data_IF_209585017156
#
_entry.id   IF_209585017156
#
_cell.length_a   1.000
_cell.length_b   1.000
_cell.length_c   1.000
_cell.angle_alpha   90.00
_cell.angle_beta   90.00
_cell.angle_gamma   90.00
#
_symmetry.space_group_name_H-M   'P 1'
#
loop_
_entity.id
_entity.type
_entity.pdbx_description
1 polymer ?
#
# COMPACT_ATOMS: atom_id res chain seq x y z
N UNK A 1 -14.86 4.80 9.38
CA UNK A 1 -14.13 4.87 10.97
C UNK A 1 -14.75 4.54 12.18
N UNK A 2 -14.57 4.11 12.84
CA UNK A 2 -15.05 4.73 14.57
C UNK A 2 -14.75 6.35 14.97
N UNK A 3 -15.63 6.50 15.55
CA UNK A 3 -15.16 8.06 15.65
C UNK A 3 -15.02 8.08 16.71
N UNK A 4 -13.56 8.39 16.60
CA UNK A 4 -12.63 8.51 18.16
C UNK A 4 -12.06 9.79 17.79
N UNK A 5 -12.52 11.40 18.60
CA UNK A 5 -11.99 12.46 18.57
C UNK A 5 -10.43 12.51 18.41
N UNK A 6 -9.88 13.26 17.91
CA UNK A 6 -8.42 13.16 18.25
C UNK A 6 -7.69 13.97 19.12
N UNK A 7 -7.01 13.58 19.94
CA UNK A 7 -5.95 13.88 20.77
C UNK A 7 -4.31 14.83 20.25
N UNK A 8 -4.31 15.75 19.74
CA UNK A 8 -3.33 16.49 19.25
C UNK A 8 -2.03 16.45 19.83
N UNK A 9 -2.14 16.90 21.32
CA UNK A 9 -1.00 16.01 22.72
C UNK A 9 -0.57 14.94 22.07
N UNK A 10 -0.57 14.18 21.42
CA UNK A 10 -0.54 12.41 21.51
C UNK A 10 -0.37 12.42 20.46
N UNK A 11 -0.73 12.47 19.36
CA UNK A 11 -0.92 12.43 17.87
C UNK A 11 -0.45 13.57 16.74
N UNK A 12 -0.71 14.66 17.57
CA UNK A 12 -0.32 16.31 16.35
C UNK A 12 -2.02 16.07 16.21
N UNK A 13 -1.48 17.58 15.23
CA UNK A 13 -2.50 18.30 14.77
C UNK A 13 -2.61 17.28 13.30
N UNK A 14 -4.13 17.42 12.67
CA UNK A 14 -4.45 17.02 11.32
C UNK A 14 -4.68 17.73 10.58
N UNK A 15 -3.89 18.08 9.99
CA UNK A 15 -4.45 19.61 9.10
C UNK A 15 -4.63 19.50 7.65
N UNK A 16 -5.94 20.38 7.49
CA UNK A 16 -6.20 19.84 5.89
C UNK A 16 -5.52 21.30 5.14
N UNK A 17 -4.88 21.05 4.36
CA UNK A 17 -4.14 22.26 3.37
C UNK A 17 -4.73 21.79 2.09
N UNK A 18 -4.63 23.03 1.52
CA UNK A 18 -4.48 23.45 -0.42
C UNK A 18 -3.31 23.05 -0.62
N UNK A 19 -3.10 23.04 -2.02
CA UNK A 19 -2.31 23.03 -3.30
C UNK A 19 -1.30 24.14 -2.96
N UNK A 20 -1.25 24.70 -1.93
CA UNK A 20 -0.30 25.95 -1.62
C UNK A 20 0.29 25.81 -0.33
N UNK A 21 0.18 24.51 -0.06
CA UNK A 21 0.46 24.25 1.82
C UNK A 21 -0.53 25.42 2.71
N UNK A 22 -1.43 26.27 2.62
CA UNK A 22 -2.50 26.67 3.48
C UNK A 22 -3.23 26.02 4.22
N UNK A 23 -3.46 26.27 5.37
CA UNK A 23 -4.55 25.53 6.17
C UNK A 23 -5.37 26.07 5.99
N UNK A 24 -6.70 25.03 5.21
CA UNK A 24 -7.69 25.29 5.16
C UNK A 24 -9.24 24.62 6.57
N UNK A 25 -8.59 24.18 6.88
CA UNK A 25 -9.24 22.96 8.14
C UNK A 25 -8.25 22.46 9.09
N UNK A 26 -8.91 21.27 9.85
CA UNK A 26 -8.48 20.38 10.77
C UNK A 26 -9.59 19.42 10.81
N UNK A 27 -8.87 17.72 10.58
CA UNK A 27 -10.23 16.78 10.98
C UNK A 27 -9.68 16.34 12.38
N UNK A 28 -11.13 16.51 12.62
CA UNK A 28 -11.11 15.89 14.69
C UNK A 28 -10.80 14.71 14.48
N UNK A 29 -11.48 13.90 13.62
CA UNK A 29 -11.29 12.00 13.97
C UNK A 29 -10.18 11.67 13.59
N UNK A 30 -9.50 11.24 14.39
CA UNK A 30 -8.40 10.64 14.61
C UNK A 30 -8.02 9.43 13.47
N UNK A 31 -7.07 9.71 12.46
CA UNK A 31 -7.10 8.85 11.33
C UNK A 31 -5.97 7.97 11.09
N UNK A 32 -5.33 7.66 12.10
CA UNK A 32 -4.65 6.22 12.68
C UNK A 32 -5.76 5.11 13.07
N UNK A 33 -6.63 5.24 13.19
CA UNK A 33 -7.34 4.10 13.60
C UNK A 33 -7.97 3.32 12.23
N UNK A 34 -8.27 2.03 12.24
CA UNK A 34 -8.53 1.45 11.17
C UNK A 34 -10.23 1.67 10.86
N UNK A 35 -9.87 1.37 9.47
CA UNK A 35 -11.09 1.64 8.57
C UNK A 35 -12.29 1.12 8.71
N UNK A 36 -13.54 1.21 8.96
CA UNK A 36 -14.82 0.30 8.75
C UNK A 36 -14.69 -0.46 7.83
N UNK A 37 -14.04 -0.64 6.65
CA UNK A 37 -14.29 -1.47 5.82
C UNK A 37 -13.38 -2.46 5.64
N UNK A 38 -13.35 -3.70 5.37
CA UNK A 38 -12.82 -4.93 6.04
C UNK A 38 -11.68 -4.86 3.82
N UNK A 39 -10.73 -5.42 4.12
CA UNK A 39 -9.45 -5.18 3.17
C UNK A 39 -9.54 -5.88 1.97
N UNK A 40 -10.92 -6.48 2.08
CA UNK A 40 -11.26 -7.63 0.82
C UNK A 40 -12.51 -6.64 -0.27
N UNK A 41 -13.19 -5.68 1.05
CA UNK A 41 -14.08 -4.53 0.28
C UNK A 41 -13.33 -2.96 -0.42
N UNK A 42 -12.10 -2.95 0.45
CA UNK A 42 -11.49 -2.13 0.01
C UNK A 42 -10.50 -2.47 -1.64
N UNK A 43 -10.18 -3.50 -1.76
CA UNK A 43 -9.36 -3.71 -2.95
C UNK A 43 -10.61 -3.72 -4.24
N UNK A 44 -11.73 -4.17 -3.87
CA UNK A 44 -13.00 -4.04 -4.95
C UNK A 44 -13.35 -3.16 -4.92
N UNK A 45 -13.71 -2.14 -4.28
CA UNK A 45 -14.04 -0.89 -4.01
C UNK A 45 -13.32 -0.22 -4.88
N UNK A 46 -11.54 0.07 -4.83
CA UNK A 46 -10.49 0.83 -5.46
C UNK A 46 -10.53 0.37 -7.03
N UNK A 47 -10.71 -1.28 -7.38
CA UNK A 47 -11.08 -1.67 -8.32
C UNK A 47 -12.34 -0.99 -9.52
N UNK A 48 -13.38 -0.85 -8.47
CA UNK A 48 -15.02 -0.30 -9.16
C UNK A 48 -14.32 1.19 -10.05
N UNK A 49 -13.15 2.13 -9.62
CA UNK A 49 -12.52 3.19 -9.85
C UNK A 49 -11.19 3.09 -10.77
N UNK A 50 -11.09 1.48 -11.74
CA UNK A 50 -10.10 1.50 -12.55
C UNK A 50 -8.65 1.67 -11.43
N UNK A 51 -8.76 1.91 -9.99
CA UNK A 51 -7.59 1.83 -8.87
C UNK A 51 -6.79 0.69 -9.10
N UNK A 52 -5.56 0.34 -8.42
CA UNK A 52 -4.91 -0.92 -8.06
C UNK A 52 -5.24 -0.67 -6.15
N UNK A 53 -5.02 -1.94 -5.69
CA UNK A 53 -4.98 -1.59 -4.11
C UNK A 53 -3.97 -2.46 -3.62
N UNK A 54 -2.71 -2.77 -2.83
CA UNK A 54 -2.07 -3.72 -2.84
C UNK A 54 -1.35 -3.43 -0.74
N UNK A 55 -1.05 -4.38 -0.12
CA UNK A 55 -0.69 -4.40 0.86
C UNK A 55 0.94 -3.71 0.50
N UNK A 56 1.04 -2.77 1.71
CA UNK A 56 2.45 -2.34 1.77
C UNK A 56 3.38 -2.87 2.69
N UNK A 57 4.80 -2.98 2.35
CA UNK A 57 5.51 -3.44 3.24
C UNK A 57 5.59 -4.61 4.09
N UNK A 58 4.82 -5.46 3.15
CA UNK A 58 4.61 -6.72 4.07
C UNK A 58 5.42 -7.36 4.78
N UNK A 59 7.08 -7.17 4.53
CA UNK A 59 8.16 -7.76 5.22
C UNK A 59 8.71 -7.00 6.71
N UNK A 60 7.91 -5.73 6.86
CA UNK A 60 8.03 -5.20 8.82
C UNK A 60 7.19 -5.67 9.64
N UNK A 61 7.29 -5.85 10.39
CA UNK A 61 7.16 -6.59 11.86
C UNK A 61 6.16 -5.56 12.62
N UNK A 62 5.89 -4.57 11.79
CA UNK A 62 4.80 -3.77 12.44
C UNK A 62 3.99 -2.67 11.24
N UNK A 63 2.98 -2.24 11.07
CA UNK A 63 1.88 -2.18 9.77
C UNK A 63 1.96 -2.57 8.58
N UNK A 64 2.16 -3.88 8.90
CA UNK A 64 1.78 -4.72 7.78
C UNK A 64 0.46 -5.99 7.81
N UNK A 65 0.66 -6.42 6.64
CA UNK A 65 -0.41 -6.94 6.15
C UNK A 65 -0.06 -8.39 6.97
N UNK A 66 1.00 -8.65 7.13
CA UNK A 66 1.37 -9.98 7.69
C UNK A 66 1.42 -10.25 9.26
N UNK A 67 1.97 -8.94 9.78
CA UNK A 67 2.33 -8.57 11.06
C UNK A 67 1.10 -8.47 11.80
N UNK A 68 -0.28 -7.86 11.25
CA UNK A 68 -1.72 -7.88 11.70
C UNK A 68 -2.53 -9.26 11.32
N UNK A 69 -2.05 -9.46 10.29
CA UNK A 69 -3.63 -10.53 10.03
C UNK A 69 -2.93 -12.22 9.79
N UNK A 70 -1.22 -12.12 10.11
CA UNK A 70 -0.81 -13.30 9.91
C UNK A 70 -0.26 -14.31 8.63
N UNK A 71 -1.07 -13.65 7.47
CA UNK A 71 -1.57 -14.26 6.52
C UNK A 71 -1.87 -13.22 5.29
N UNK A 72 -1.36 -13.58 3.89
CA UNK A 72 -2.12 -13.26 2.81
C UNK A 72 -2.39 -14.22 1.95
N UNK A 73 -3.69 -14.14 1.60
CA UNK A 73 -3.97 -15.46 0.02
C UNK A 73 -4.88 -14.78 -0.46
N UNK A 74 -5.48 -15.48 -1.41
CA UNK A 74 -6.42 -15.52 -2.79
C UNK A 74 -7.73 -14.34 -2.29
N UNK A 75 -8.05 -14.75 -0.79
CA UNK A 75 -9.57 -14.38 -0.64
C UNK A 75 -9.50 -12.55 0.01
N UNK A 76 -8.45 -11.83 -0.23
CA UNK A 76 -7.96 -10.83 -0.13
C UNK A 76 -8.07 -9.80 -2.13
N UNK A 77 -7.88 -10.83 -2.79
CA UNK A 77 -7.64 -10.39 -4.09
C UNK A 77 -6.52 -9.46 -4.72
N UNK A 78 -6.08 -9.03 -4.00
CA UNK A 78 -4.74 -8.39 -4.35
C UNK A 78 -4.00 -8.84 -5.79
N UNK A 79 -3.36 -8.78 -6.11
CA UNK A 79 -2.38 -8.19 -7.37
C UNK A 79 -0.96 -8.25 -7.29
N UNK A 80 -0.59 -7.35 -6.44
CA UNK A 80 0.43 -6.51 -6.33
C UNK A 80 0.58 -7.33 -4.73
N UNK A 81 1.51 -7.25 -4.23
CA UNK A 81 2.19 -6.71 -2.72
C UNK A 81 4.02 -6.27 -2.71
N UNK A 82 3.78 -5.28 -1.96
CA UNK A 82 5.10 -4.59 -1.53
C UNK A 82 6.21 -5.22 -0.74
N UNK A 83 7.07 -4.92 -0.91
CA UNK A 83 8.58 -5.44 -0.11
C UNK A 83 9.25 -4.49 0.18
N UNK A 84 9.56 -4.25 1.38
CA UNK A 84 10.47 -3.27 1.75
C UNK A 84 12.24 -3.50 1.62
N UNK A 85 12.64 -4.73 1.93
CA UNK A 85 13.98 -5.22 1.33
C UNK A 85 13.45 -6.79 0.80
N UNK A 86 13.92 -6.15 -0.57
CA UNK A 86 13.51 -7.53 -1.70
C UNK A 86 14.58 -8.74 -1.59
N UNK A 87 15.35 -8.31 -0.88
CA UNK A 87 16.38 -9.75 -0.56
C UNK A 87 15.64 -10.86 0.29
N UNK A 88 14.62 -10.29 0.45
CA UNK A 88 13.47 -11.32 1.87
C UNK A 88 12.52 -11.69 1.10
N UNK A 89 12.50 -11.76 -0.20
CA UNK A 89 11.21 -12.13 -1.09
C UNK A 89 10.95 -13.93 -1.29
N UNK A 90 12.58 -14.22 -1.86
CA UNK A 90 12.53 -16.01 -1.54
C UNK A 90 11.49 -16.62 -0.33
N UNK A 91 12.50 -15.76 0.88
CA UNK A 91 12.51 -16.64 2.27
C UNK A 91 10.72 -15.99 2.57
N UNK A 92 10.01 -14.71 1.99
CA UNK A 92 8.54 -14.81 2.07
C UNK A 92 7.62 -15.53 1.06
N UNK A 93 8.33 -16.13 -0.08
CA UNK A 93 7.61 -16.68 -0.76
C UNK A 93 7.33 -18.49 -0.02
N UNK A 94 8.73 -18.92 0.66
CA UNK A 94 8.71 -20.26 1.36
C UNK A 94 7.39 -19.74 2.19
N UNK A 95 7.63 -18.99 3.08
CA UNK A 95 6.49 -18.88 4.37
C UNK A 95 5.42 -18.77 3.83
N UNK A 96 4.64 -17.97 2.60
CA UNK A 96 3.44 -17.72 2.11
C UNK A 96 3.36 -17.67 0.71
N UNK A 97 3.20 -19.02 -0.05
CA UNK A 97 3.49 -19.64 -0.96
C UNK A 97 2.42 -18.28 -2.34
N UNK A 98 1.36 -18.02 -1.45
CA UNK A 98 0.59 -17.08 -2.13
C UNK A 98 0.79 -15.98 -2.97
N UNK A 99 2.30 -15.85 -2.38
CA UNK A 99 2.98 -14.34 -3.01
C UNK A 99 3.52 -14.79 -3.72
N UNK A 100 4.19 -15.75 -4.64
CA UNK A 100 4.09 -16.18 -5.95
C UNK A 100 3.46 -15.92 -7.07
N UNK A 101 2.05 -15.77 -6.75
CA UNK A 101 0.94 -15.04 -7.74
C UNK A 101 0.90 -13.76 -7.83
N UNK A 102 1.52 -12.76 -6.93
CA UNK A 102 1.46 -11.66 -6.88
C UNK A 102 2.63 -11.07 -7.82
N UNK A 103 2.72 -9.57 -7.65
CA UNK A 103 3.25 -9.51 -8.49
C UNK A 103 4.22 -8.28 -7.61
N UNK A 104 5.44 -8.66 -7.11
CA UNK A 104 6.32 -7.94 -6.57
C UNK A 104 7.30 -7.02 -6.69
N UNK A 105 6.93 -6.02 -5.65
CA UNK A 105 7.09 -4.13 -5.80
C UNK A 105 7.98 -4.16 -4.65
N UNK A 106 9.04 -2.96 -4.82
CA UNK A 106 9.43 -2.65 -3.88
C UNK A 106 10.00 -1.18 -3.85
N UNK A 107 9.90 -0.61 -3.12
CA UNK A 107 9.89 1.25 -3.01
C UNK A 107 10.90 1.45 -1.63
N UNK A 108 11.36 2.72 -1.76
CA UNK A 108 11.33 3.04 -0.26
C UNK A 108 11.17 3.36 0.79
N UNK A 109 9.57 3.77 0.80
CA UNK A 109 8.31 4.08 1.78
C UNK A 109 9.10 4.94 2.69
N UNK A 110 9.64 6.20 1.84
CA UNK A 110 10.12 7.33 2.32
C UNK A 110 9.55 8.36 2.79
N UNK A 111 9.80 8.85 4.30
CA UNK A 111 9.04 9.82 4.76
C UNK A 111 9.70 11.31 4.76
N UNK A 112 10.95 11.32 4.24
CA UNK A 112 12.16 12.20 3.99
C UNK A 112 12.83 12.23 3.16
N UNK A 113 13.19 13.48 2.03
CA UNK A 113 14.52 12.70 1.17
C UNK A 113 15.18 11.98 1.08
N UNK A 114 16.33 12.61 2.15
CA UNK A 114 17.04 11.56 2.56
C UNK A 114 16.84 10.02 2.54
N UNK A 115 15.50 9.73 2.51
CA UNK A 115 15.55 8.07 3.09
C UNK A 115 14.74 7.69 1.20
N UNK A 116 15.08 8.31 0.34
CA UNK A 116 14.89 7.81 -0.90
C UNK A 116 15.97 7.37 -1.45
N UNK A 117 15.45 5.74 -1.77
CA UNK A 117 16.77 5.24 -2.39
C UNK A 117 17.02 4.67 -3.59
N UNK A 118 17.97 4.59 -4.35
CA UNK A 118 18.07 4.61 -5.77
C UNK A 118 16.90 3.50 -6.27
N UNK A 119 16.46 3.74 -7.43
CA UNK A 119 15.39 2.65 -7.69
C UNK A 119 15.65 0.78 -7.57
N UNK A 120 15.20 0.34 -7.22
CA UNK A 120 15.84 -1.06 -7.19
C UNK A 120 15.26 -1.83 -8.48
N UNK A 121 14.13 -1.48 -8.69
CA UNK A 121 13.15 -2.08 -9.52
C UNK A 121 12.57 -1.16 -10.47
N UNK A 122 12.57 -1.80 -12.19
CA UNK A 122 12.29 -1.07 -13.52
C UNK A 122 11.25 -2.14 -13.69
N UNK A 123 10.20 -1.48 -14.11
CA UNK A 123 8.58 -1.84 -14.70
C UNK A 123 8.90 -1.38 -16.08
N UNK A 124 8.87 -2.67 -17.05
CA UNK A 124 8.60 -2.08 -18.45
C UNK A 124 6.91 -1.88 -18.83
N UNK A 125 6.94 -0.91 -19.45
CA UNK A 125 5.24 -0.38 -19.75
C UNK A 125 5.74 0.16 -21.42
N UNK A 126 4.47 -0.18 -22.08
CA UNK A 126 4.49 0.41 -23.45
C UNK A 126 4.69 1.83 -23.74
N UNK A 127 3.90 2.83 -22.25
CA UNK A 127 3.75 3.93 -22.91
C UNK A 127 4.22 4.58 -21.48
N UNK A 128 4.45 5.44 -20.85
CA UNK A 128 5.11 6.19 -19.93
C UNK A 128 3.50 7.26 -19.76
N UNK A 129 2.95 6.67 -18.83
CA UNK A 129 1.30 7.14 -18.16
C UNK A 129 1.00 6.16 -17.35
N UNK A 130 0.17 6.75 -16.72
CA UNK A 130 -0.85 6.43 -15.02
C UNK A 130 -1.60 5.04 -15.62
N UNK A 131 -1.89 5.57 -16.91
CA UNK A 131 -2.89 3.98 -17.68
C UNK A 131 -2.06 2.68 -17.70
N UNK A 132 -0.81 2.87 -18.48
CA UNK A 132 -0.15 1.70 -18.76
C UNK A 132 0.29 1.05 -17.35
N UNK A 133 0.61 1.67 -16.55
CA UNK A 133 1.27 1.34 -15.21
C UNK A 133 0.32 0.86 -14.37
N UNK A 134 -0.93 0.91 -14.71
CA UNK A 134 -2.47 0.55 -13.78
C UNK A 134 -2.64 -0.63 -14.61
N UNK A 135 -2.18 -0.60 -15.84
CA UNK A 135 -2.54 -1.94 -16.94
C UNK A 135 -1.69 -2.68 -16.49
N UNK A 136 -0.16 -2.72 -16.24
CA UNK A 136 0.92 -3.86 -15.83
C UNK A 136 0.54 -3.91 -14.27
N UNK A 137 0.36 -3.36 -13.41
CA UNK A 137 -0.12 -3.76 -12.22
C UNK A 137 -0.92 -4.32 -11.75
N UNK A 138 -2.58 -4.41 -12.83
CA UNK A 138 -4.01 -5.28 -12.59
C UNK A 138 -3.58 -6.41 -13.59
N UNK A 139 -2.66 -6.78 -14.23
CA UNK A 139 -2.25 -8.23 -15.21
C UNK A 139 -2.19 -9.28 -14.23
N UNK A 140 -2.25 -10.63 -13.60
CA UNK A 140 -1.16 -11.20 -13.02
C UNK A 140 -0.26 -11.82 -13.86
N UNK A 141 0.97 -12.52 -13.06
CA UNK A 141 2.34 -12.76 -13.34
C UNK A 141 1.94 -14.15 -14.31
N UNK A 142 2.56 -13.90 -15.65
CA UNK A 142 2.68 -15.30 -16.46
C UNK A 142 0.98 -14.44 -17.24
N UNK A 143 0.19 -13.35 -17.35
CA UNK A 143 -1.02 -12.54 -18.58
C UNK A 143 -0.05 -12.08 -19.33
N UNK A 144 0.48 -12.74 -21.00
CA UNK A 144 1.07 -11.95 -21.74
C UNK A 144 -0.20 -10.95 -22.94
#
# INVERSE_FOLDING_TARGET
MPPIKNKPSVFGEQLICDENDNVIGQEEILLVTASGISTEKVVKKVAEYNGICYPAHIDRSSFSILSNLGTIDEYFGFKCAEIYDILKEDELNKKHPYLEKLKILSDSDAHYLENMRIPQQIIDVPENNINAILDYLNKKEGDN
#
